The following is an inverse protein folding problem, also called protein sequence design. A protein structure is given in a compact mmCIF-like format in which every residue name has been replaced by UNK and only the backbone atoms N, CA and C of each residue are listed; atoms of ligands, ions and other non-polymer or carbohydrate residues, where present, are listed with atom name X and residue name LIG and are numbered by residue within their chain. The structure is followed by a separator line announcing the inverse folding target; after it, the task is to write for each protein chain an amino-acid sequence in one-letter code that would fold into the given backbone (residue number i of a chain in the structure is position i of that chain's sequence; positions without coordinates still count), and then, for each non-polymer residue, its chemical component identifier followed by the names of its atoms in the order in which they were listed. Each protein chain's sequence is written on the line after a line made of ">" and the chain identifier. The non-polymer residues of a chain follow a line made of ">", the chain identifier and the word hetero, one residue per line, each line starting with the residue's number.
data_IF_427078832698
#
_entry.id   IF_427078832698
#
_cell.length_a   1.000
_cell.length_b   1.000
_cell.length_c   1.000
_cell.angle_alpha   90.00
_cell.angle_beta   90.00
_cell.angle_gamma   90.00
#
_symmetry.space_group_name_H-M   'P 1'
#
loop_
_entity.id
_entity.type
_entity.pdbx_description
1 polymer ?
#
# COMPACT_ATOMS: atom_id res chain seq x y z
N UNK A 1 13.89 2.89 0.30
CA UNK A 1 15.01 1.88 0.05
C UNK A 1 14.68 1.23 -1.22
N UNK A 2 14.73 0.43 -2.13
CA UNK A 2 14.15 -0.48 -2.89
C UNK A 2 14.64 -1.72 -3.14
N UNK A 3 13.84 -2.65 -2.99
CA UNK A 3 14.56 -3.66 -2.66
C UNK A 3 14.14 -5.32 -4.16
N UNK A 4 15.16 -5.70 -4.55
CA UNK A 4 15.15 -6.25 -5.75
C UNK A 4 15.28 -7.63 -5.63
N UNK A 5 14.72 -8.48 -5.86
CA UNK A 5 14.66 -10.02 -5.99
C UNK A 5 15.78 -10.28 -6.80
N UNK A 6 16.80 -11.14 -5.83
CA UNK A 6 17.94 -11.73 -6.93
C UNK A 6 17.47 -13.57 -6.72
N UNK A 7 17.83 -13.95 -7.88
CA UNK A 7 17.46 -15.88 -7.89
C UNK A 7 18.78 -16.09 -7.11
N UNK A 8 19.44 -16.97 -7.08
CA UNK A 8 20.44 -17.12 -6.55
C UNK A 8 20.54 -18.86 -5.88
N UNK A 9 20.33 -19.63 -7.47
CA UNK A 9 20.10 -20.97 -7.45
C UNK A 9 18.84 -21.08 -7.29
N UNK A 10 18.64 -22.03 -5.88
CA UNK A 10 17.14 -22.11 -5.41
C UNK A 10 16.51 -21.06 -4.25
N UNK A 11 17.10 -20.34 -3.89
CA UNK A 11 17.00 -19.44 -3.34
C UNK A 11 16.68 -18.06 -3.67
N UNK A 12 15.41 -17.33 -3.29
CA UNK A 12 15.37 -15.80 -3.96
C UNK A 12 15.97 -14.91 -2.16
N UNK A 13 16.87 -14.25 -2.77
CA UNK A 13 17.02 -13.24 -1.73
C UNK A 13 17.05 -11.79 -2.08
N UNK A 14 17.02 -10.43 -1.29
CA UNK A 14 16.37 -9.43 -2.04
C UNK A 14 17.98 -8.35 -1.74
N UNK A 15 18.34 -7.82 -2.95
CA UNK A 15 19.35 -6.84 -3.12
C UNK A 15 18.83 -5.73 -2.31
N UNK A 16 19.08 -4.93 -1.84
CA UNK A 16 18.48 -3.50 -0.94
C UNK A 16 19.36 -2.35 -1.39
N UNK A 17 18.74 -1.15 -2.06
CA UNK A 17 19.37 -0.56 -2.85
C UNK A 17 18.80 1.06 -1.98
N UNK A 18 19.40 1.88 -1.38
CA UNK A 18 19.48 3.42 -1.28
C UNK A 18 18.74 4.12 -2.59
N UNK A 19 17.23 4.59 -2.63
CA UNK A 19 17.01 5.41 -3.67
C UNK A 19 17.08 6.75 -3.37
N UNK A 20 16.41 6.86 -1.89
CA UNK A 20 17.04 8.41 -1.28
C UNK A 20 16.67 8.53 -0.26
N UNK A 21 16.95 10.10 0.41
CA UNK A 21 16.40 10.32 1.51
C UNK A 21 15.80 11.90 1.61
N UNK A 22 14.75 12.07 1.90
CA UNK A 22 14.40 13.39 2.20
C UNK A 22 14.20 13.92 3.69
N UNK A 23 14.79 15.44 4.05
CA UNK A 23 14.75 15.70 5.07
C UNK A 23 13.39 16.45 5.62
N UNK A 24 12.45 15.81 6.47
CA UNK A 24 10.80 15.94 6.96
C UNK A 24 11.10 17.67 7.69
N UNK A 25 10.04 18.49 6.86
CA UNK A 25 10.65 19.84 7.21
C UNK A 25 8.89 20.20 8.05
N UNK A 26 8.97 20.91 9.33
CA UNK A 26 7.85 21.54 9.44
C UNK A 26 6.43 21.71 9.11
N UNK A 27 6.84 22.45 7.89
CA UNK A 27 5.80 22.91 6.83
C UNK A 27 4.87 21.92 5.93
N UNK A 28 5.73 20.82 6.57
CA UNK A 28 4.82 19.49 5.20
C UNK A 28 4.40 18.43 6.02
N UNK A 29 3.51 17.44 5.09
CA UNK A 29 3.32 16.67 5.81
C UNK A 29 4.15 15.43 5.91
N UNK A 30 4.23 14.73 6.93
CA UNK A 30 5.12 13.38 6.19
C UNK A 30 4.68 12.27 5.54
N UNK A 31 3.23 11.97 5.42
CA UNK A 31 2.62 11.11 4.74
C UNK A 31 2.65 11.76 2.82
N UNK A 32 2.44 13.11 2.90
CA UNK A 32 2.57 14.30 1.79
C UNK A 32 4.18 13.82 0.92
N UNK A 33 5.19 14.16 1.96
CA UNK A 33 6.43 13.56 1.47
C UNK A 33 6.48 12.45 1.14
N UNK A 34 6.17 11.41 1.57
CA UNK A 34 6.07 9.94 1.29
C UNK A 34 5.36 9.33 0.17
N UNK A 35 4.61 10.48 -0.42
CA UNK A 35 3.61 10.26 -1.36
C UNK A 35 4.18 10.66 -3.09
N UNK A 36 4.81 12.23 -2.42
CA UNK A 36 5.56 12.73 -3.45
C UNK A 36 6.72 11.84 -3.76
N UNK A 37 7.73 11.25 -2.97
CA UNK A 37 8.53 10.30 -3.18
C UNK A 37 8.18 8.88 -4.13
N UNK A 38 6.68 8.40 -3.69
CA UNK A 38 6.66 7.28 -4.98
C UNK A 38 5.78 7.73 -5.94
N UNK A 39 5.76 8.93 -5.95
CA UNK A 39 5.15 9.31 -7.49
C UNK A 39 6.48 9.93 -8.10
N UNK A 40 7.42 10.39 -7.86
CA UNK A 40 8.22 10.34 -8.09
C UNK A 40 9.68 9.27 -8.74
N UNK A 41 9.05 8.16 -7.98
CA UNK A 41 10.14 7.14 -8.35
C UNK A 41 9.06 6.11 -9.43
N UNK A 42 7.69 5.71 -9.25
CA UNK A 42 6.95 5.06 -10.20
C UNK A 42 7.28 5.13 -11.65
N UNK A 43 7.13 6.36 -12.00
CA UNK A 43 7.57 6.35 -13.85
C UNK A 43 8.96 5.68 -14.33
N UNK A 44 9.64 5.70 -13.15
CA UNK A 44 11.54 4.48 -13.78
C UNK A 44 10.84 3.59 -13.63
N UNK A 45 9.52 2.66 -13.53
CA UNK A 45 9.68 1.05 -13.46
C UNK A 45 8.41 0.71 -14.80
N UNK A 46 9.19 0.24 -15.70
CA UNK A 46 7.99 0.31 -16.50
C UNK A 46 6.36 -0.95 -15.57
N UNK A 47 5.32 -0.40 -16.51
CA UNK A 47 4.14 -0.74 -16.31
C UNK A 47 3.80 -2.27 -16.07
N UNK A 48 5.22 -2.88 -16.58
CA UNK A 48 4.95 -4.68 -16.64
C UNK A 48 5.27 -5.17 -15.13
N UNK A 49 6.18 -4.10 -14.47
CA UNK A 49 6.50 -4.94 -13.06
C UNK A 49 5.71 -4.88 -11.97
N UNK A 50 5.36 -5.56 -11.14
CA UNK A 50 4.54 -5.28 -10.24
C UNK A 50 5.40 -4.38 -9.16
N UNK A 51 4.84 -3.23 -8.26
CA UNK A 51 5.51 -2.99 -7.21
C UNK A 51 5.16 -2.89 -6.36
N UNK A 52 5.42 -3.12 -5.17
CA UNK A 52 4.82 -3.66 -3.21
C UNK A 52 5.52 -2.66 -2.83
N UNK A 53 4.83 -1.27 -2.00
CA UNK A 53 5.06 -0.69 -1.46
C UNK A 53 5.30 -1.30 0.62
N UNK A 54 6.00 -1.60 0.66
CA UNK A 54 6.11 -1.77 2.50
C UNK A 54 6.66 -1.29 3.54
N UNK A 55 5.39 -0.70 4.34
CA UNK A 55 5.28 0.60 4.72
C UNK A 55 5.02 0.04 6.66
N UNK A 56 5.41 0.74 7.48
CA UNK A 56 4.25 0.49 8.82
C UNK A 56 3.07 1.05 9.09
N UNK A 57 2.14 0.70 10.33
CA UNK A 57 0.87 1.19 10.36
C UNK A 57 1.13 3.14 10.75
N UNK A 58 2.32 3.74 10.88
CA UNK A 58 2.39 5.05 10.67
C UNK A 58 1.61 5.31 9.36
N UNK A 59 2.23 4.73 8.13
CA UNK A 59 2.05 5.29 6.87
C UNK A 59 0.54 4.73 6.28
N UNK A 60 0.20 3.91 6.85
CA UNK A 60 -1.17 3.28 6.34
C UNK A 60 -2.33 4.19 6.51
N UNK A 61 -2.13 5.20 5.86
CA UNK A 61 -3.05 6.12 5.94
C UNK A 61 -3.79 6.41 4.42
N UNK A 62 -4.85 7.36 4.66
CA UNK A 62 -5.70 7.71 2.88
C UNK A 62 -4.49 8.32 2.15
N UNK A 63 -4.01 9.38 2.26
CA UNK A 63 -2.70 9.91 1.40
C UNK A 63 -2.00 8.45 0.88
N UNK A 64 -1.40 7.82 1.52
CA UNK A 64 -0.34 7.09 0.87
C UNK A 64 -1.31 5.83 0.32
N UNK A 65 -2.30 5.21 1.16
CA UNK A 65 -3.00 4.30 0.18
C UNK A 65 -3.80 4.67 -0.92
N UNK A 66 -4.04 5.86 -1.30
CA UNK A 66 -4.58 6.52 -2.49
C UNK A 66 -3.81 6.43 -3.42
N UNK A 67 -2.41 6.27 -3.27
CA UNK A 67 -1.92 6.58 -4.67
C UNK A 67 -1.61 5.18 -5.24
N UNK A 68 -2.18 3.59 -4.39
CA UNK A 68 -1.99 2.61 -5.39
C UNK A 68 -3.38 2.53 -6.32
N UNK A 69 -4.42 3.61 -6.38
CA UNK A 69 -5.40 3.75 -7.35
C UNK A 69 -4.39 4.59 -8.49
N UNK A 70 -3.32 5.28 -8.29
CA UNK A 70 -2.70 6.21 -9.43
C UNK A 70 -2.51 4.98 -10.53
N UNK A 71 -1.57 3.57 -9.97
CA UNK A 71 -0.41 3.20 -10.66
C UNK A 71 -1.00 1.78 -11.06
N UNK A 72 -1.46 1.01 -11.47
CA UNK A 72 -2.62 -0.22 -11.73
C UNK A 72 -1.33 -1.21 -11.80
N UNK A 73 -0.03 -0.98 -11.48
CA UNK A 73 1.21 -2.03 -11.66
C UNK A 73 1.52 -2.23 -9.51
N UNK A 74 0.80 -1.14 -8.76
CA UNK A 74 1.59 -0.74 -7.61
C UNK A 74 0.46 -1.69 -6.48
N UNK A 75 0.74 -1.87 -5.41
CA UNK A 75 0.38 -2.46 -4.17
C UNK A 75 1.04 -1.99 -3.22
N UNK A 76 0.20 -2.18 -2.21
CA UNK A 76 1.02 -1.66 -0.87
C UNK A 76 0.77 -2.84 0.33
N UNK A 77 1.30 -2.85 1.16
CA UNK A 77 1.39 -3.79 2.24
C UNK A 77 1.87 -3.44 3.33
N UNK A 78 0.97 -3.07 4.17
CA UNK A 78 1.32 -2.35 5.43
C UNK A 78 0.88 -3.00 7.13
N UNK A 79 1.32 -2.67 8.09
CA UNK A 79 0.44 -3.19 9.37
C UNK A 79 -0.78 -1.81 9.83
N UNK A 80 -1.65 -2.96 9.71
CA UNK A 80 -3.19 -1.78 10.44
C UNK A 80 -2.59 -1.83 11.80
N UNK A 81 -3.13 -1.05 12.52
CA UNK A 81 -3.25 -0.78 14.18
C UNK A 81 -4.17 -1.20 14.54
N UNK A 82 -4.11 -2.35 15.78
CA UNK A 82 -4.65 -2.59 15.81
C UNK A 82 -6.28 -2.59 16.79
N UNK A 83 -6.04 -1.26 17.04
CA UNK A 83 -7.19 -0.55 16.91
C UNK A 83 -7.92 0.24 15.85
N UNK A 84 -7.41 -0.21 14.84
CA UNK A 84 -8.06 -0.10 13.45
C UNK A 84 -9.19 -0.68 13.02
N UNK A 85 -10.45 0.29 12.73
CA UNK A 85 -11.98 -0.13 12.49
C UNK A 85 -11.89 0.39 10.79
N UNK A 86 -12.47 -1.16 10.64
CA UNK A 86 -12.38 -1.66 9.21
C UNK A 86 -14.09 -1.59 8.62
N UNK A 87 -14.52 -1.32 8.12
CA UNK A 87 -15.43 -1.08 7.02
C UNK A 87 -15.54 -1.95 5.79
N UNK A 88 -16.98 -2.73 5.58
CA UNK A 88 -17.03 -3.44 4.38
C UNK A 88 -17.56 -1.97 3.25
N UNK A 89 -17.56 -2.24 2.07
CA UNK A 89 -17.90 -1.34 0.83
C UNK A 89 -19.26 -0.69 0.97
N UNK A 90 -19.48 0.58 1.30
CA UNK A 90 -20.94 1.10 0.78
C UNK A 90 -22.02 0.33 0.03
N UNK A 91 -23.17 0.04 0.70
CA UNK A 91 -24.21 -0.29 -0.15
C UNK A 91 -25.17 0.10 -1.30
N UNK A 92 -25.00 -0.60 -2.20
CA UNK A 92 -25.31 0.52 -3.44
C UNK A 92 -26.75 1.37 -2.96
N UNK A 93 -26.78 2.60 -3.33
CA UNK A 93 -27.86 3.65 -3.35
C UNK A 93 -29.38 3.12 -3.15
N UNK A 94 -30.11 2.98 -2.21
CA UNK A 94 -31.41 2.63 -2.48
C UNK A 94 -32.66 3.71 -3.08
N UNK A 95 -32.36 4.72 -3.42
CA UNK A 95 -33.04 5.22 -4.17
C UNK A 95 -34.43 6.30 -3.29
N UNK A 96 -34.10 5.86 -1.95
CA UNK A 96 -35.09 6.45 -0.78
C UNK A 96 -34.06 8.12 -0.35
N UNK A 97 -35.42 8.19 -0.02
CA UNK A 97 -35.06 9.95 0.90
C UNK A 97 -34.11 9.74 1.86
N UNK A 98 -33.05 10.42 2.48
CA UNK A 98 -31.52 10.23 2.75
C UNK A 98 -30.63 10.28 2.62
N UNK A 99 -29.68 10.66 3.26
CA UNK A 99 -27.89 10.59 2.91
C UNK A 99 -27.77 9.47 2.43
N UNK A 100 -27.08 8.80 1.54
CA UNK A 100 -26.33 7.91 1.04
C UNK A 100 -25.53 7.14 2.46
N UNK A 101 -25.42 5.75 3.07
CA UNK A 101 -24.04 5.16 3.39
C UNK A 101 -22.94 5.22 3.16
N UNK A 102 -22.19 5.68 4.04
CA UNK A 102 -20.51 6.29 4.01
C UNK A 102 -19.77 4.67 3.76
N UNK A 103 -20.47 4.20 4.38
CA UNK A 103 -19.87 2.88 5.45
C UNK A 103 -20.49 1.41 4.86
N UNK A 104 -20.18 0.59 4.68
CA UNK A 104 -21.02 -1.02 5.05
C UNK A 104 -20.95 -1.73 6.44
N UNK A 105 -20.70 -2.93 6.44
CA UNK A 105 -20.79 -3.58 7.74
C UNK A 105 -19.30 -3.28 8.64
N UNK A 106 -19.42 -2.85 9.84
CA UNK A 106 -18.31 -3.16 10.50
C UNK A 106 -17.28 -4.56 10.27
N UNK A 107 -16.66 -4.59 9.68
CA UNK A 107 -15.82 -6.05 9.85
C UNK A 107 -14.85 -6.12 11.09
N UNK A 108 -14.97 -7.83 11.42
CA UNK A 108 -14.13 -8.17 12.22
C UNK A 108 -13.26 -8.76 12.10
N UNK A 109 -11.56 -8.88 12.64
CA UNK A 109 -10.64 -9.45 11.76
C UNK A 109 -10.52 -11.05 11.66
N UNK A 110 -11.13 -11.56 12.63
CA UNK A 110 -11.49 -12.87 13.25
C UNK A 110 -12.48 -13.38 12.42
N UNK A 111 -13.53 -12.52 11.92
CA UNK A 111 -14.48 -13.28 10.75
C UNK A 111 -14.85 -12.91 10.08
N UNK A 112 -14.42 -12.10 9.21
CA UNK A 112 -15.19 -11.50 8.09
C UNK A 112 -13.56 -11.50 6.96
N UNK A 113 -12.63 -11.95 7.42
CA UNK A 113 -11.24 -11.90 6.33
C UNK A 113 -11.04 -13.48 5.99
N UNK A 114 -11.39 -14.28 4.67
CA UNK A 114 -10.91 -14.69 3.91
C UNK A 114 -9.41 -14.65 3.05
N UNK A 115 -8.32 -15.29 3.33
CA UNK A 115 -7.14 -15.16 2.93
C UNK A 115 -7.33 -16.06 1.23
N UNK A 116 -7.15 -14.99 0.38
CA UNK A 116 -7.62 -16.12 -0.88
C UNK A 116 -5.82 -16.49 -1.00
N UNK A 117 -6.14 -18.07 -0.64
CA UNK A 117 -4.45 -18.81 -0.87
C UNK A 117 -3.92 -19.07 -2.29
N UNK A 118 -4.14 -17.99 -3.03
CA UNK A 118 -3.44 -17.71 -4.68
C UNK A 118 -2.33 -16.93 -4.20
N UNK A 119 -1.27 -17.31 -3.36
CA UNK A 119 -0.03 -16.34 -3.70
C UNK A 119 0.65 -16.95 -5.39
N UNK A 120 -0.01 -16.16 -6.31
CA UNK A 120 1.11 -16.31 -7.59
C UNK A 120 2.21 -15.78 -7.43
N UNK A 121 3.11 -16.60 -7.30
CA UNK A 121 4.52 -16.55 -7.59
C UNK A 121 5.12 -15.37 -8.56
N UNK A 122 4.77 -13.93 -8.36
CA UNK A 122 5.04 -13.28 -8.85
C UNK A 122 6.55 -12.26 -7.99
N UNK A 123 7.47 -12.19 -9.60
CA UNK A 123 8.65 -11.26 -9.00
C UNK A 123 8.21 -9.89 -8.33
N UNK A 124 8.04 -9.18 -7.46
CA UNK A 124 7.95 -7.70 -6.93
C UNK A 124 8.77 -7.29 -6.77
N UNK A 125 9.20 -6.03 -7.28
CA UNK A 125 9.95 -4.83 -6.67
C UNK A 125 9.46 -4.46 -5.06
N UNK A 126 10.03 -4.75 -4.50
CA UNK A 126 9.43 -3.90 -3.33
C UNK A 126 10.06 -2.64 -2.60
N UNK A 127 9.25 -1.83 -2.41
CA UNK A 127 9.65 -0.24 -2.36
C UNK A 127 9.48 0.06 -0.53
N UNK A 128 10.48 -0.36 0.34
CA UNK A 128 10.55 -0.12 1.70
C UNK A 128 10.33 1.17 2.16
N UNK A 129 9.48 2.07 2.62
CA UNK A 129 9.43 3.05 3.52
C UNK A 129 9.95 3.23 4.99
N UNK A 130 10.88 3.78 5.09
CA UNK A 130 11.21 3.73 6.96
C UNK A 130 11.16 5.21 7.44
N UNK A 131 10.46 5.20 8.45
CA UNK A 131 10.06 6.23 9.64
C UNK A 131 11.20 7.55 9.55
#
# INVERSE_FOLDING_TARGET
>A
MLCVPVWNHDKISYLAVPLGYRMWQKKESKLELAASMVRQVMPEFSSQKNVIILCDSWYTKQNLVSIVEEYPNLDLIGNARADSVIYDLAPAPTGRKGRPAKHGKRLSANDDFTLPCQMKKSMAIILVLNP
#
